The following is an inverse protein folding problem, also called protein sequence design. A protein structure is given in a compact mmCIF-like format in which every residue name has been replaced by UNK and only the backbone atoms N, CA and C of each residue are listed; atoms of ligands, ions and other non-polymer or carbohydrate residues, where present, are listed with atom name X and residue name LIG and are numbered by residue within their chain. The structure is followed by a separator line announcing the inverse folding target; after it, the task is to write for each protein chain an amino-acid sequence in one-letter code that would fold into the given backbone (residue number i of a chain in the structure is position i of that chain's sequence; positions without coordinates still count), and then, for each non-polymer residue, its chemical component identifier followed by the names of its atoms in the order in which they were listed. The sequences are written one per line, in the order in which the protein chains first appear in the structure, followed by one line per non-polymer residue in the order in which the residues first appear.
data_IF_105042707332
#
_entry.id   IF_105042707332
#
_cell.length_a   1.000
_cell.length_b   1.000
_cell.length_c   1.000
_cell.angle_alpha   90.00
_cell.angle_beta   90.00
_cell.angle_gamma   90.00
#
_symmetry.space_group_name_H-M   'P 1'
#
loop_
_entity.id
_entity.type
_entity.pdbx_description
1 polymer ?
#
# COMPACT_ATOMS: atom_id res chain seq x y z
N UNK A 1 -8.66 -11.84 -0.46
CA UNK A 1 -7.12 -11.20 -1.04
C UNK A 1 -7.32 -9.66 0.03
N UNK A 2 -5.68 -9.42 0.43
CA UNK A 2 -5.62 -7.87 1.09
C UNK A 2 -4.65 -7.36 0.90
N UNK A 3 -5.08 -6.04 0.85
CA UNK A 3 -3.97 -4.48 0.43
C UNK A 3 -2.99 -4.69 1.19
N UNK A 4 -1.83 -4.61 0.47
CA UNK A 4 -0.33 -4.23 1.61
C UNK A 4 0.05 -2.81 0.77
N UNK A 5 0.16 -2.33 2.15
CA UNK A 5 1.12 -0.77 1.55
C UNK A 5 2.81 -0.60 1.43
N UNK A 6 3.03 0.30 1.35
CA UNK A 6 4.38 0.66 0.83
C UNK A 6 5.53 0.26 3.08
N UNK A 7 4.73 0.82 3.77
CA UNK A 7 5.66 0.18 5.04
C UNK A 7 5.60 -1.44 5.09
N UNK A 8 4.67 -2.07 4.61
CA UNK A 8 4.88 -3.56 4.73
C UNK A 8 5.70 -3.88 3.68
N UNK A 9 5.73 -4.02 2.64
CA UNK A 9 6.52 -4.48 1.36
C UNK A 9 8.26 -3.91 1.60
N UNK A 10 8.33 -2.41 1.87
CA UNK A 10 9.49 -2.67 2.79
C UNK A 10 10.21 -3.02 4.17
N UNK A 11 9.24 -3.71 4.92
CA UNK A 11 10.01 -4.40 6.05
C UNK A 11 9.81 -5.85 5.26
N UNK A 12 9.13 -6.29 4.51
CA UNK A 12 9.25 -7.57 3.63
C UNK A 12 10.43 -7.66 3.16
N UNK A 13 10.91 -6.54 2.21
CA UNK A 13 12.27 -6.50 1.80
C UNK A 13 13.26 -6.33 2.86
N UNK A 14 13.01 -6.05 3.55
CA UNK A 14 14.30 -6.07 4.96
C UNK A 14 14.27 -7.16 5.48
N UNK A 15 13.45 -8.35 5.14
CA UNK A 15 13.66 -9.87 5.94
C UNK A 15 13.08 -9.43 7.53
N UNK A 16 11.93 -8.62 7.50
CA UNK A 16 11.44 -8.06 8.90
C UNK A 16 10.74 -9.25 9.35
N UNK A 17 10.61 -10.15 10.80
CA UNK A 17 9.85 -11.60 11.11
C UNK A 17 8.79 -11.44 11.05
N UNK A 18 7.99 -9.79 11.60
CA UNK A 18 6.95 -9.78 11.92
C UNK A 18 5.95 -9.75 9.88
N UNK A 19 6.62 -8.92 9.53
CA UNK A 19 6.19 -8.99 7.80
C UNK A 19 6.48 -10.29 7.25
N UNK A 20 7.00 -11.52 7.17
CA UNK A 20 7.40 -12.31 6.81
C UNK A 20 6.50 -12.99 7.44
N UNK A 21 6.40 -13.31 9.00
CA UNK A 21 4.70 -14.16 9.44
C UNK A 21 3.31 -13.72 8.73
N UNK A 22 3.20 -12.35 8.80
CA UNK A 22 2.02 -12.01 8.07
C UNK A 22 1.84 -12.16 6.69
N UNK A 23 2.83 -12.38 5.61
CA UNK A 23 3.33 -12.72 4.47
C UNK A 23 2.16 -14.14 4.40
N UNK A 24 2.68 -14.99 5.10
CA UNK A 24 1.96 -15.99 4.72
C UNK A 24 0.69 -16.48 5.58
N UNK A 25 0.58 -15.49 6.38
CA UNK A 25 -0.94 -15.55 6.48
C UNK A 25 -1.97 -14.99 5.58
N UNK A 26 -1.56 -13.76 4.70
CA UNK A 26 -1.69 -13.00 3.24
C UNK A 26 -1.94 -14.39 2.67
N UNK A 27 -1.22 -15.23 2.13
CA UNK A 27 -1.06 -15.95 0.86
C UNK A 27 -2.32 -17.15 1.05
N UNK A 28 -2.25 -17.34 2.77
CA UNK A 28 -3.28 -18.54 3.17
C UNK A 28 -4.89 -17.75 2.68
N UNK A 29 -4.94 -16.90 3.18
CA UNK A 29 -6.17 -15.95 3.10
C UNK A 29 -6.63 -15.13 1.81
N UNK A 30 -5.74 -16.01 0.88
CA UNK A 30 -6.36 -15.76 -0.69
C UNK A 30 -5.27 -14.43 -1.27
N UNK A 31 -4.29 -14.49 -0.83
CA UNK A 31 -3.12 -13.59 -1.79
C UNK A 31 -3.55 -11.72 -1.00
N UNK A 32 -2.06 -11.29 -1.51
CA UNK A 32 -2.05 -10.03 -1.18
C UNK A 32 -2.56 -8.99 -2.09
N UNK A 33 -2.59 -8.06 -2.87
CA UNK A 33 -2.58 -7.17 -3.53
C UNK A 33 -1.87 -5.68 -3.59
N UNK A 34 -1.11 -5.01 -4.24
CA UNK A 34 -1.02 -3.08 -4.00
C UNK A 34 -1.69 -2.85 -4.97
N UNK A 35 -1.11 -1.00 -4.89
CA UNK A 35 -1.14 -0.50 -6.06
C UNK A 35 0.02 0.39 -6.61
N UNK A 36 -0.54 0.91 -7.72
CA UNK A 36 0.61 1.41 -8.82
C UNK A 36 1.47 2.55 -8.01
N UNK A 37 0.84 3.22 -7.09
CA UNK A 37 0.88 4.23 -5.95
C UNK A 37 2.11 3.59 -5.35
N UNK A 38 1.72 2.79 -4.53
CA UNK A 38 3.07 1.59 -3.23
C UNK A 38 3.64 1.49 -4.60
N UNK A 39 4.19 1.47 -5.85
CA UNK A 39 4.94 1.04 -6.71
C UNK A 39 5.76 2.33 -7.11
N UNK A 40 5.44 3.41 -7.02
CA UNK A 40 5.93 4.64 -7.17
C UNK A 40 6.20 4.98 -6.19
N UNK A 41 5.78 4.88 -4.75
CA UNK A 41 6.92 4.94 -3.83
C UNK A 41 7.82 3.99 -3.19
N UNK A 42 8.10 3.24 -3.54
CA UNK A 42 9.14 2.35 -3.43
C UNK A 42 10.26 2.76 -3.99
N UNK A 43 9.58 2.50 -5.37
CA UNK A 43 10.86 3.17 -6.63
C UNK A 43 11.47 4.28 -6.33
N UNK A 44 10.77 5.29 -6.04
CA UNK A 44 11.13 6.97 -5.65
C UNK A 44 12.09 6.77 -4.36
N UNK A 45 11.49 6.31 -3.39
CA UNK A 45 12.43 5.81 -2.02
C UNK A 45 14.31 4.64 -2.56
N UNK A 46 14.19 4.26 -3.50
CA UNK A 46 15.07 3.71 -3.69
C UNK A 46 15.99 4.28 -4.73
N UNK A 47 15.17 5.14 -5.45
CA UNK A 47 16.24 6.16 -6.28
C UNK A 47 16.27 7.39 -5.66
N UNK A 48 16.03 7.96 -4.24
CA UNK A 48 16.27 8.81 -3.39
C UNK A 48 17.60 8.59 -2.46
N UNK A 49 17.64 7.50 -2.35
CA UNK A 49 18.82 6.78 -1.00
C UNK A 49 19.84 6.61 -2.17
N UNK A 50 20.88 6.98 -1.19
CA UNK A 50 22.62 7.30 -1.35
C UNK A 50 23.34 5.43 -1.66
N UNK A 51 22.32 5.12 -1.88
CA UNK A 51 22.97 3.68 -2.10
C UNK A 51 23.64 3.65 -3.71
N UNK A 52 24.27 2.71 -3.61
CA UNK A 52 25.41 2.39 -5.08
C UNK A 52 24.62 1.46 -6.14
N UNK A 53 23.49 0.78 -5.46
CA UNK A 53 23.28 -0.52 -6.02
C UNK A 53 21.55 -0.38 -6.14
N UNK A 54 21.20 0.39 -6.86
CA UNK A 54 19.48 0.81 -7.16
C UNK A 54 19.13 -0.19 -7.81
N UNK A 55 19.80 -0.63 -9.17
CA UNK A 55 19.25 -1.09 -9.76
C UNK A 55 19.08 -2.90 -9.32
N UNK A 56 19.95 -3.47 -8.40
CA UNK A 56 19.51 -5.02 -7.91
C UNK A 56 18.25 -4.61 -6.65
N UNK A 57 18.30 -3.11 -5.79
CA UNK A 57 17.08 -2.95 -4.77
C UNK A 57 15.76 -2.96 -5.95
N UNK A 58 15.98 -2.50 -7.21
CA UNK A 58 14.38 -2.50 -7.56
C UNK A 58 14.49 -3.89 -7.93
N UNK A 59 15.12 -4.63 -8.38
CA UNK A 59 15.42 -5.89 -8.95
C UNK A 59 14.64 -6.59 -8.30
N UNK A 60 15.24 -6.57 -6.49
CA UNK A 60 14.43 -7.25 -5.31
C UNK A 60 13.03 -7.37 -5.21
N UNK A 61 12.63 -5.47 -5.17
CA UNK A 61 11.27 -5.07 -5.33
C UNK A 61 10.37 -5.83 -6.67
N UNK A 62 10.99 -5.76 -7.66
CA UNK A 62 10.13 -6.43 -9.03
C UNK A 62 9.95 -7.72 -8.88
N UNK A 63 10.86 -8.62 -7.89
CA UNK A 63 10.57 -9.88 -7.65
C UNK A 63 9.14 -10.18 -6.46
N UNK A 64 8.98 -9.34 -5.41
CA UNK A 64 8.17 -9.42 -4.95
C UNK A 64 6.59 -8.96 -5.49
N UNK A 65 6.86 -7.88 -6.46
CA UNK A 65 5.68 -7.36 -7.03
C UNK A 65 5.38 -8.19 -7.84
N UNK A 66 5.59 -9.00 -8.88
CA UNK A 66 4.77 -10.15 -9.35
C UNK A 66 3.85 -11.22 -9.04
N UNK A 67 4.28 -11.80 -7.65
CA UNK A 67 3.31 -12.34 -6.78
C UNK A 67 2.21 -11.33 -6.66
N UNK A 68 2.20 -10.71 -6.32
CA UNK A 68 0.47 -9.25 -6.16
C UNK A 68 0.25 -9.18 -7.09
N UNK A 69 -0.97 -9.30 -6.48
CA UNK A 69 -1.80 -8.23 -8.00
C UNK A 69 -2.24 -6.76 -7.61
N UNK A 70 -2.08 -5.88 -8.85
CA UNK A 70 -1.63 -4.61 -8.49
C UNK A 70 -2.62 -3.83 -9.28
N UNK A 71 -3.06 -3.24 -8.10
CA UNK A 71 -4.39 -2.62 -8.46
C UNK A 71 -3.76 -0.67 -9.50
N UNK A 72 -4.43 -0.47 -10.39
CA UNK A 72 -3.92 0.47 -11.49
C UNK A 72 -4.51 1.80 -10.29
N UNK A 73 -4.38 3.38 -10.45
CA UNK A 73 -4.86 4.61 -10.43
C UNK A 73 -5.46 5.05 -11.57
N UNK A 74 -6.53 4.31 -11.95
CA UNK A 74 -7.54 5.22 -13.10
C UNK A 74 -8.24 6.37 -13.00
N UNK A 75 -8.83 6.66 -13.88
CA UNK A 75 -9.53 7.77 -13.29
C UNK A 75 -10.92 7.35 -12.40
N UNK A 76 -11.33 6.47 -12.56
CA UNK A 76 -12.50 6.12 -11.51
C UNK A 76 -12.41 6.35 -9.94
N UNK A 77 -10.80 5.54 -10.13
CA UNK A 77 -10.20 5.47 -8.20
C UNK A 77 -9.82 6.69 -8.34
N UNK A 78 -9.31 7.82 -8.96
CA UNK A 78 -8.62 9.17 -8.89
C UNK A 78 -9.75 10.29 -8.12
N UNK A 79 -11.34 9.50 -9.06
CA UNK A 79 -12.31 10.62 -8.60
C UNK A 79 -12.89 10.31 -7.19
N UNK A 80 -12.91 8.82 -6.94
CA UNK A 80 -13.23 8.75 -5.83
C UNK A 80 -12.32 9.06 -4.90
N UNK A 81 -11.20 8.60 -5.15
CA UNK A 81 -10.31 9.05 -3.94
C UNK A 81 -10.28 10.89 -3.56
N UNK A 82 -10.80 11.39 -4.78
CA UNK A 82 -10.85 13.14 -4.48
C UNK A 82 -11.54 13.17 -3.39
N UNK A 83 -12.75 12.63 -3.69
CA UNK A 83 -14.34 13.08 -3.12
C UNK A 83 -14.23 12.21 -1.78
N UNK A 84 -13.17 11.65 -1.22
CA UNK A 84 -12.99 10.56 0.33
C UNK A 84 -12.38 11.65 1.30
N UNK A 85 -10.70 12.04 0.25
CA UNK A 85 -10.01 12.93 0.46
C UNK A 85 -10.77 14.53 0.80
N UNK A 86 -11.25 14.93 0.12
CA UNK A 86 -11.80 16.32 0.49
C UNK A 86 -12.96 16.10 1.48
N UNK A 87 -13.81 15.41 1.72
CA UNK A 87 -14.50 14.86 2.81
C UNK A 87 -13.97 14.88 4.23
N UNK A 88 -13.00 14.31 4.13
CA UNK A 88 -11.92 13.91 5.30
C UNK A 88 -11.61 15.02 5.82
N UNK A 89 -11.19 16.29 4.73
CA UNK A 89 -10.55 17.49 5.27
C UNK A 89 -10.73 18.28 5.52
N UNK A 90 -12.53 18.31 4.52
CA UNK A 90 -13.71 19.37 5.51
C UNK A 90 -13.78 18.84 6.63
N UNK A 91 -13.95 18.01 6.94
CA UNK A 91 -13.84 17.23 8.54
C UNK A 91 -13.14 17.70 9.46
N UNK A 92 -12.02 17.77 9.44
CA UNK A 92 -10.43 18.35 10.25
C UNK A 92 -9.86 16.66 10.02
N UNK A 93 -10.10 15.29 9.09
CA UNK A 93 -9.60 14.47 9.55
C UNK A 93 -8.17 14.30 8.35
N UNK A 94 -7.34 15.05 7.90
CA UNK A 94 -6.90 14.96 6.96
C UNK A 94 -6.13 13.69 6.85
N UNK A 95 -5.90 12.96 5.50
CA UNK A 95 -5.05 11.72 5.47
C UNK A 95 -4.00 12.03 4.59
N UNK A 96 -2.40 11.86 4.68
CA UNK A 96 -1.74 12.44 3.69
C UNK A 96 -2.76 11.99 1.64
N UNK A 97 -2.11 12.68 1.39
CA UNK A 97 -2.80 12.37 0.03
C UNK A 97 -2.48 10.49 -0.89
N UNK A 98 -1.25 10.41 -0.62
CA UNK A 98 -0.86 9.14 -1.02
C UNK A 98 -1.62 8.20 0.07
N UNK A 99 -1.60 7.98 1.00
CA UNK A 99 -1.86 7.34 1.62
C UNK A 99 -4.04 7.11 1.58
N UNK A 100 -3.72 8.30 1.30
CA UNK A 100 -5.41 7.90 0.81
C UNK A 100 -5.98 7.59 -0.23
N UNK A 101 -5.09 7.41 -1.44
CA UNK A 101 -5.13 7.31 -2.44
C UNK A 101 -5.08 6.12 -2.68
N UNK A 102 -3.95 5.18 -1.76
CA UNK A 102 -3.77 3.68 -1.70
C UNK A 102 -5.19 3.37 -1.07
N UNK A 103 -5.41 3.80 -0.28
CA UNK A 103 -6.84 3.10 0.28
C UNK A 103 -7.90 3.17 -0.45
N UNK A 104 -8.29 3.81 -0.73
CA UNK A 104 -9.39 4.16 -1.84
C UNK A 104 -9.65 3.67 -3.13
N UNK A 105 -7.89 3.30 -3.65
CA UNK A 105 -7.80 2.42 -4.75
C UNK A 105 -7.74 0.70 -4.44
N UNK A 106 -7.66 0.23 -3.08
CA UNK A 106 -7.60 -0.77 -2.56
C UNK A 106 -9.66 -1.05 -2.34
N UNK A 107 -9.64 0.00 -2.22
CA UNK A 107 -11.55 -0.63 -2.01
C UNK A 107 -12.37 -0.54 -3.13
N UNK A 108 -11.78 0.52 -4.06
CA UNK A 108 -12.51 0.39 -5.67
C UNK A 108 -12.23 -0.74 -6.21
N UNK A 109 -11.66 -1.66 -5.73
CA UNK A 109 -10.97 -2.75 -6.70
C UNK A 109 -11.60 -3.94 -5.85
N UNK A 110 -12.59 -3.65 -4.45
CA UNK A 110 -13.01 -4.55 -3.86
C UNK A 110 -12.41 -5.61 -2.70
N UNK A 111 -11.05 -4.37 -2.40
CA UNK A 111 -9.88 -4.91 -1.50
C UNK A 111 -10.30 -4.18 0.04
N UNK A 112 -11.10 -4.25 1.24
CA UNK A 112 -11.40 -3.79 2.28
C UNK A 112 -10.67 -3.85 3.59
N UNK A 113 -9.92 -4.39 3.04
CA UNK A 113 -8.39 -4.47 4.16
C UNK A 113 -7.11 -4.42 3.68
N UNK A 114 -6.73 -3.51 4.50
CA UNK A 114 -5.10 -3.26 4.56
C UNK A 114 -4.11 -3.63 5.55
N UNK A 115 -2.99 -4.02 5.24
CA UNK A 115 -1.80 -3.84 5.59
C UNK A 115 -0.62 -3.27 5.93
N UNK A 116 -0.62 -2.34 6.87
CA UNK A 116 -0.18 -1.26 6.83
C UNK A 116 0.76 -1.43 8.74
N UNK A 117 1.69 -0.33 8.77
CA UNK A 117 2.26 0.09 10.41
C UNK A 117 1.70 1.27 10.56
N UNK A 118 0.94 2.26 9.25
CA UNK A 118 0.92 3.39 8.97
C UNK A 118 -1.24 3.56 9.67
N UNK A 119 -1.04 2.76 10.71
CA UNK A 119 -2.34 2.56 11.11
C UNK A 119 -3.31 3.77 11.48
N UNK A 120 -3.09 4.64 11.90
CA UNK A 120 -3.41 6.38 11.86
C UNK A 120 -4.32 6.68 10.52
N UNK A 121 -3.28 6.82 9.31
CA UNK A 121 -3.91 7.32 8.70
C UNK A 121 -4.98 6.53 7.51
N UNK A 122 -4.76 5.27 7.69
CA UNK A 122 -5.70 4.18 6.86
C UNK A 122 -6.59 4.22 7.62
N UNK A 123 -6.83 3.94 9.19
CA UNK A 123 -7.84 4.17 9.70
C UNK A 123 -9.18 5.36 9.69
N UNK A 124 -8.95 6.31 9.03
CA UNK A 124 -9.89 7.55 9.25
C UNK A 124 -10.20 7.31 7.91
N UNK A 125 -9.76 6.34 6.55
CA UNK A 125 -10.81 6.02 5.24
C UNK A 125 -12.00 4.91 5.68
N UNK A 126 -12.71 5.67 5.78
CA UNK A 126 -14.35 4.77 5.66
C UNK A 126 -14.06 3.87 4.61
N UNK A 127 -14.79 2.59 5.67
CA UNK A 127 -15.12 0.98 5.23
C UNK A 127 -13.79 0.44 4.92
N UNK A 128 -12.67 0.76 5.13
CA UNK A 128 -11.24 0.12 5.23
C UNK A 128 -10.82 -0.13 7.00
N UNK A 129 -10.92 -1.45 6.66
CA UNK A 129 -9.94 -2.22 7.43
C UNK A 129 -8.84 -2.63 7.72
N UNK A 130 -7.98 -2.14 8.79
CA UNK A 130 -6.62 -1.92 8.95
C UNK A 130 -6.27 -3.04 9.75
N UNK A 131 -4.77 -3.75 9.43
CA UNK A 131 -4.80 -4.71 10.03
C UNK A 131 -3.56 -4.51 10.17
N UNK A 132 -2.36 -4.54 11.22
CA UNK A 132 -0.94 -4.34 11.28
C UNK A 132 -0.40 -5.83 11.60
N UNK A 133 1.26 -5.66 11.80
CA UNK A 133 1.84 -7.15 11.85
C UNK A 133 3.05 -6.68 12.85
#
# INVERSE_FOLDING_TARGET
MKAVDTTFLIDLLKGNAGAIRKASEIDESGGAATTVVNILEITYGIYKSRSLDHERLLSDAEKLFVKMEIFPLDVRAAIEAGKVLGALSREGKTVDVLDGTIGVIALVNGCNTIVTRNVEHFSRIPNLKVETY
#
